data_IF_884232153089
#
_entry.id   IF_884232153089
#
_cell.length_a   1.000
_cell.length_b   1.000
_cell.length_c   1.000
_cell.angle_alpha   90.00
_cell.angle_beta   90.00
_cell.angle_gamma   90.00
#
_symmetry.space_group_name_H-M   'P 1'
#
loop_
_entity.id
_entity.type
_entity.pdbx_description
1 polymer ?
#
# COMPACT_ATOMS: atom_id res chain seq x y z
N UNK A 1 -17.18 -9.43 6.09
CA UNK A 1 -18.17 -9.27 5.08
C UNK A 1 -17.48 -8.17 4.43
N UNK A 2 -17.77 -8.39 3.13
CA UNK A 2 -16.93 -6.98 2.20
C UNK A 2 -18.56 -6.71 1.67
N UNK A 3 -18.82 -5.45 2.71
CA UNK A 3 -20.41 -4.68 2.00
C UNK A 3 -20.17 -4.12 0.65
N UNK A 4 -21.47 -3.50 0.40
CA UNK A 4 -21.40 -3.27 -1.34
C UNK A 4 -20.63 -1.35 -1.44
N UNK A 5 -20.44 -0.79 -0.19
CA UNK A 5 -19.20 0.54 -0.02
C UNK A 5 -17.87 0.10 -0.24
N UNK A 6 -18.14 -1.11 0.44
CA UNK A 6 -15.57 -1.46 0.60
C UNK A 6 -15.85 -1.83 -0.79
N UNK A 7 -16.15 -2.67 -1.30
CA UNK A 7 -16.18 -3.33 -2.77
C UNK A 7 -15.93 -1.77 -4.04
N UNK A 8 -17.22 -0.89 -3.95
CA UNK A 8 -17.35 -0.02 -4.60
C UNK A 8 -15.78 1.27 -4.45
N UNK A 9 -15.74 1.41 -3.58
CA UNK A 9 -14.39 2.15 -2.83
C UNK A 9 -13.04 1.24 -3.38
N UNK A 10 -12.97 0.07 -2.97
CA UNK A 10 -11.77 -0.48 -3.54
C UNK A 10 -11.55 -0.43 -5.20
N UNK A 11 -12.81 -0.78 -5.69
CA UNK A 11 -12.52 -0.88 -7.12
C UNK A 11 -12.32 0.71 -7.84
N UNK A 12 -13.16 1.93 -7.10
CA UNK A 12 -12.45 3.07 -7.31
C UNK A 12 -10.79 3.60 -7.27
N UNK A 13 -10.57 2.89 -6.63
CA UNK A 13 -9.50 3.18 -6.41
C UNK A 13 -7.99 2.32 -6.77
N UNK A 14 -8.96 1.29 -7.87
CA UNK A 14 -8.10 0.32 -8.68
C UNK A 14 -7.46 -0.82 -8.09
N UNK A 15 -8.25 -0.95 -6.74
CA UNK A 15 -7.51 -2.24 -6.15
C UNK A 15 -8.36 -3.21 -5.80
N UNK A 16 -7.52 -4.45 -5.19
CA UNK A 16 -8.34 -5.81 -5.47
C UNK A 16 -9.75 -6.00 -4.60
N UNK A 17 -10.75 -6.89 -5.20
CA UNK A 17 -11.91 -6.66 -4.43
C UNK A 17 -12.05 -8.34 -3.16
N UNK A 18 -11.50 -8.85 -4.22
CA UNK A 18 -11.66 -10.06 -2.35
C UNK A 18 -10.72 -10.37 -2.43
N UNK A 19 -8.97 -10.65 -2.58
CA UNK A 19 -8.07 -10.53 -1.47
C UNK A 19 -7.13 -9.13 -1.94
N UNK A 20 -6.23 -8.59 -0.99
CA UNK A 20 -5.26 -8.04 -1.08
C UNK A 20 -4.54 -8.29 -1.80
N UNK A 21 -3.84 -6.95 -2.48
CA UNK A 21 -2.45 -6.79 -3.19
C UNK A 21 -1.66 -7.66 -2.63
N UNK A 22 -0.49 -7.96 -3.84
CA UNK A 22 0.31 -8.28 -3.04
C UNK A 22 1.17 -7.41 -1.73
N UNK A 23 1.53 -8.10 -0.52
CA UNK A 23 1.99 -7.33 -0.01
C UNK A 23 3.71 -6.66 -0.37
N UNK A 24 4.18 -6.02 0.43
CA UNK A 24 5.77 -4.98 0.43
C UNK A 24 6.36 -6.53 0.95
N UNK A 25 6.22 -7.34 2.04
CA UNK A 25 6.97 -8.39 2.13
C UNK A 25 7.03 -9.22 1.50
N UNK A 26 5.55 -9.95 1.17
CA UNK A 26 5.86 -11.07 -0.35
C UNK A 26 6.64 -10.56 -1.35
N UNK A 27 6.76 -9.14 -2.10
CA UNK A 27 7.38 -9.01 -2.88
C UNK A 27 9.07 -8.35 -2.58
N UNK A 28 9.56 -8.45 -1.48
CA UNK A 28 10.53 -8.55 -1.71
C UNK A 28 10.95 -9.60 -1.14
N UNK A 29 10.34 -10.63 -0.80
CA UNK A 29 11.14 -12.33 -0.47
C UNK A 29 10.82 -13.02 -2.34
N UNK A 30 9.77 -12.63 -3.10
CA UNK A 30 9.99 -12.71 -4.65
C UNK A 30 11.28 -11.92 -5.00
N UNK A 31 11.45 -11.05 -4.94
CA UNK A 31 12.75 -9.93 -5.64
C UNK A 31 13.82 -11.29 -4.95
N UNK A 32 13.99 -11.46 -4.07
CA UNK A 32 15.27 -12.28 -3.28
C UNK A 32 15.22 -13.66 -4.01
N UNK A 33 14.08 -14.01 -3.96
CA UNK A 33 13.85 -15.73 -4.74
C UNK A 33 14.74 -15.39 -6.26
N UNK A 34 14.32 -14.36 -6.77
CA UNK A 34 15.14 -13.62 -8.32
C UNK A 34 16.38 -13.79 -8.43
N UNK A 35 17.06 -13.42 -7.83
CA UNK A 35 18.55 -13.06 -7.27
C UNK A 35 18.75 -13.91 -6.64
N UNK A 36 18.55 -15.15 -6.03
CA UNK A 36 19.43 -16.40 -5.55
C UNK A 36 20.10 -15.86 -4.10
N UNK A 37 19.42 -14.44 -3.87
CA UNK A 37 19.50 -14.38 -2.41
C UNK A 37 18.88 -14.36 -1.32
N UNK A 38 20.03 -14.35 -0.03
CA UNK A 38 19.01 -14.74 1.53
C UNK A 38 18.73 -13.40 2.03
N UNK A 39 17.98 -13.59 3.03
CA UNK A 39 17.39 -11.98 3.36
C UNK A 39 18.80 -11.72 4.49
N UNK A 40 19.63 -12.04 4.44
CA UNK A 40 20.89 -11.75 5.87
C UNK A 40 21.53 -10.71 4.66
N UNK A 41 22.01 -11.56 3.23
CA UNK A 41 22.61 -10.98 2.49
C UNK A 41 22.22 -9.38 2.07
N UNK A 42 20.61 -9.53 1.81
CA UNK A 42 20.51 -8.65 1.02
C UNK A 42 20.30 -7.47 1.86
N UNK A 43 19.95 -7.35 3.62
CA UNK A 43 20.07 -6.87 4.64
C UNK A 43 21.80 -6.04 4.72
N UNK A 44 22.41 -7.02 4.81
CA UNK A 44 23.71 -6.40 4.88
C UNK A 44 24.09 -5.51 3.60
N UNK A 45 23.63 -5.73 1.58
CA UNK A 45 24.29 -4.83 1.28
C UNK A 45 23.12 -3.66 0.82
N UNK A 46 21.87 -3.48 1.45
CA UNK A 46 21.39 -1.98 1.70
C UNK A 46 22.02 -1.67 2.70
N UNK A 47 21.98 -2.04 3.78
CA UNK A 47 23.29 -1.55 5.23
C UNK A 47 21.92 -1.35 5.89
N UNK A 48 21.06 -2.15 6.48
CA UNK A 48 19.60 -2.15 6.90
C UNK A 48 20.26 -3.07 8.20
N UNK A 49 19.66 -3.44 9.43
CA UNK A 49 19.29 -4.57 10.37
C UNK A 49 19.07 -5.35 9.77
N UNK A 50 19.27 -6.68 10.07
CA UNK A 50 18.61 -8.12 9.76
C UNK A 50 17.25 -8.11 10.13
N UNK A 51 17.11 -7.82 11.20
CA UNK A 51 15.50 -7.44 11.89
C UNK A 51 14.94 -6.58 11.67
N UNK A 52 15.33 -5.35 11.29
CA UNK A 52 14.55 -4.34 10.42
C UNK A 52 14.06 -4.64 8.86
N UNK A 53 14.71 -5.52 8.19
CA UNK A 53 14.41 -6.16 7.05
C UNK A 53 13.45 -7.49 7.13
N UNK A 54 13.55 -8.05 8.55
CA UNK A 54 12.47 -9.76 8.70
C UNK A 54 11.26 -9.00 9.01
N UNK A 55 11.19 -7.81 9.64
CA UNK A 55 10.02 -6.31 10.17
C UNK A 55 9.37 -6.33 8.70
N UNK A 56 9.94 -5.96 7.51
CA UNK A 56 9.47 -5.82 6.66
C UNK A 56 8.81 -7.44 6.07
N UNK A 57 9.23 -8.24 5.74
CA UNK A 57 9.01 -9.21 5.04
C UNK A 57 7.65 -9.41 6.19
N UNK A 58 7.78 -9.22 7.10
CA UNK A 58 6.67 -10.10 7.89
C UNK A 58 5.35 -8.95 7.98
N UNK A 59 5.61 -8.22 7.06
CA UNK A 59 4.71 -7.09 6.72
C UNK A 59 4.12 -6.08 8.55
N UNK A 60 5.01 -6.08 9.21
CA UNK A 60 4.88 -5.57 10.97
C UNK A 60 5.43 -4.19 10.76
N UNK A 61 6.26 -3.82 9.81
CA UNK A 61 7.15 -2.50 9.47
C UNK A 61 6.96 -2.33 7.71
N UNK A 62 5.97 -1.12 8.37
CA UNK A 62 6.18 -0.29 6.50
C UNK A 62 7.62 0.12 5.87
N UNK A 63 7.14 -0.19 4.58
CA UNK A 63 8.78 0.67 3.41
C UNK A 63 8.51 2.31 3.36
N UNK A 64 9.43 2.95 4.75
CA UNK A 64 9.68 3.97 4.73
C UNK A 64 10.00 4.44 2.90
N UNK A 65 10.45 5.99 2.67
CA UNK A 65 11.31 6.56 1.89
C UNK A 65 13.14 5.75 1.88
N UNK A 66 13.74 5.93 2.97
CA UNK A 66 14.62 5.50 3.12
C UNK A 66 15.00 3.76 2.79
N UNK A 67 13.69 3.35 3.04
CA UNK A 67 14.28 1.76 2.47
C UNK A 67 13.91 1.59 1.40
N UNK A 68 12.43 2.13 0.52
CA UNK A 68 12.43 2.20 -0.52
C UNK A 68 13.55 2.76 -1.59
N UNK A 69 14.43 3.70 -1.29
CA UNK A 69 15.55 4.35 -2.16
C UNK A 69 16.61 2.80 -1.84
N UNK A 70 16.89 2.18 -1.02
CA UNK A 70 17.93 1.34 -0.35
C UNK A 70 17.30 0.07 -1.40
N UNK A 71 16.16 -0.44 -1.03
CA UNK A 71 15.59 -1.71 -1.75
C UNK A 71 15.84 -1.59 -3.60
N UNK A 72 15.52 -0.23 -3.75
CA UNK A 72 15.78 0.49 -5.22
C UNK A 72 16.53 0.13 -5.88
N UNK A 73 17.66 0.54 -5.20
CA UNK A 73 19.33 0.63 -5.47
C UNK A 73 19.66 -0.94 -5.57
N UNK A 74 19.01 -2.00 -4.65
CA UNK A 74 19.64 -3.56 -4.64
C UNK A 74 19.24 -4.17 -5.76
N UNK A 75 17.48 -3.72 -5.65
CA UNK A 75 16.59 -4.71 -6.51
C UNK A 75 16.96 -3.99 -8.21
N UNK A 76 16.95 -3.02 -8.66
CA UNK A 76 17.42 -2.04 -9.64
C UNK A 76 15.99 -1.76 -10.10
N UNK A 77 15.10 -1.28 -9.31
CA UNK A 77 13.82 -0.65 -9.86
C UNK A 77 13.68 0.67 -9.05
N UNK A 78 12.72 1.51 -8.92
CA UNK A 78 12.95 2.63 -8.53
C UNK A 78 12.29 2.55 -6.94
N UNK A 79 12.24 3.61 -6.35
CA UNK A 79 11.87 3.93 -4.70
C UNK A 79 10.06 3.99 -4.67
N UNK A 80 9.42 4.75 -6.03
CA UNK A 80 8.12 5.33 -6.29
C UNK A 80 7.38 3.44 -6.20
N UNK A 81 8.22 2.48 -7.00
CA UNK A 81 7.92 1.04 -7.27
C UNK A 81 7.52 0.57 -5.57
N UNK A 82 8.66 0.43 -4.61
CA UNK A 82 8.46 -0.45 -3.51
C UNK A 82 7.21 0.78 -2.85
N UNK A 83 7.44 2.28 -2.62
CA UNK A 83 6.06 3.20 -2.19
C UNK A 83 4.82 2.54 -2.75
N UNK A 84 4.57 2.57 -4.03
CA UNK A 84 3.64 1.92 -4.67
C UNK A 84 2.87 0.82 -3.73
N UNK A 85 3.70 -0.41 -3.87
CA UNK A 85 3.41 -1.54 -3.25
C UNK A 85 2.84 -1.26 -1.52
N UNK A 86 3.86 -0.55 -0.80
CA UNK A 86 3.47 -0.38 0.00
C UNK A 86 1.81 0.44 0.73
N UNK A 87 1.51 1.38 -0.43
CA UNK A 87 0.74 2.45 -0.34
C UNK A 87 -0.62 1.48 -0.58
N UNK A 88 -0.55 0.50 -1.81
CA UNK A 88 -2.00 -0.05 -1.97
C UNK A 88 -1.93 -0.90 -1.34
N UNK A 89 -1.19 -1.90 -0.45
CA UNK A 89 -1.47 -2.33 0.51
C UNK A 89 -2.03 -1.93 1.85
N UNK A 90 -1.78 -0.54 2.13
CA UNK A 90 -2.45 0.41 3.01
C UNK A 90 -3.64 1.05 2.95
N UNK A 91 -4.13 1.46 1.80
CA UNK A 91 -4.67 1.86 1.46
C UNK A 91 -6.09 0.47 1.39
N UNK A 92 -5.63 -0.44 1.20
CA UNK A 92 -6.56 -1.32 0.59
C UNK A 92 -6.96 -2.15 2.04
N UNK A 93 -5.87 -2.24 3.09
CA UNK A 93 -6.68 -2.43 4.38
C UNK A 93 -7.39 -1.42 4.96
N UNK A 94 -6.71 0.12 5.04
CA UNK A 94 -7.82 1.05 5.66
C UNK A 94 -9.16 0.87 5.20
N UNK A 95 -9.07 0.97 3.84
CA UNK A 95 -10.75 0.76 3.18
C UNK A 95 -11.29 -0.12 3.62
N UNK A 96 -10.71 -1.39 3.99
CA UNK A 96 -12.12 -2.48 4.56
C UNK A 96 -12.01 -2.05 6.04
N UNK A 97 -10.94 -1.04 6.73
CA UNK A 97 -11.71 -0.99 8.47
C UNK A 97 -12.41 -0.07 8.19
N UNK A 98 -12.46 1.22 7.49
CA UNK A 98 -12.88 2.46 7.63
C UNK A 98 -13.82 2.95 6.31
N UNK A 99 -14.48 2.24 5.77
CA UNK A 99 -15.07 2.21 4.39
C UNK A 99 -16.12 3.13 4.22
N UNK A 100 -17.17 2.74 5.16
CA UNK A 100 -18.64 4.01 5.71
C UNK A 100 -18.13 5.31 6.31
N UNK A 101 -16.96 5.64 6.91
CA UNK A 101 -16.30 6.69 7.12
C UNK A 101 -15.63 7.64 5.97
N UNK A 102 -15.27 6.88 4.66
CA UNK A 102 -14.81 7.29 3.47
C UNK A 102 -15.90 7.66 3.15
N UNK A 103 -16.99 7.05 2.32
CA UNK A 103 -18.02 7.53 1.97
C UNK A 103 -19.01 8.07 2.54
N UNK A 104 -19.12 8.58 3.80
CA UNK A 104 -19.61 9.21 4.29
C UNK A 104 -18.84 10.77 3.92
N UNK A 105 -17.99 11.02 3.61
CA UNK A 105 -17.33 12.68 3.63
C UNK A 105 -17.70 12.52 2.26
N UNK A 106 -17.53 11.24 1.11
CA UNK A 106 -17.93 12.03 0.10
C UNK A 106 -19.17 12.25 -0.81
N UNK A 107 -20.24 11.58 0.05
CA UNK A 107 -21.87 11.93 0.37
C UNK A 107 -21.73 13.37 0.83
N UNK A 108 -21.60 13.84 2.20
CA UNK A 108 -21.57 15.15 2.44
C UNK A 108 -20.92 15.88 1.52
N UNK A 109 -19.69 15.76 0.90
CA UNK A 109 -19.04 16.55 -0.22
C UNK A 109 -19.50 16.73 -1.52
N UNK A 110 -20.28 15.92 -1.86
CA UNK A 110 -21.21 16.23 -3.22
C UNK A 110 -22.64 16.54 -2.98
N UNK A 111 -23.27 16.60 -1.41
CA UNK A 111 -24.35 17.39 -0.99
C UNK A 111 -24.34 18.94 -1.00
N UNK A 112 -22.55 19.03 -0.39
CA UNK A 112 -22.39 20.50 -0.29
C UNK A 112 -22.60 21.25 -1.74
N UNK A 113 -21.51 20.64 -2.58
CA UNK A 113 -22.00 21.17 -4.26
C UNK A 113 -22.83 21.27 -4.54
N UNK A 114 -24.01 20.08 -4.80
CA UNK A 114 -25.25 20.58 -5.01
C UNK A 114 -25.44 21.92 -4.49
N UNK A 115 -25.76 21.86 -3.07
CA UNK A 115 -26.36 22.76 -2.51
C UNK A 115 -25.63 24.50 -2.70
N UNK A 116 -25.01 24.29 -2.93
CA UNK A 116 -23.79 25.31 -3.56
C UNK A 116 -24.21 25.99 -4.96
N UNK A 117 -24.08 24.96 -6.05
CA UNK A 117 -24.61 25.28 -7.40
C UNK A 117 -26.25 25.36 -7.30
N UNK A 118 -27.11 24.87 -6.20
CA UNK A 118 -28.60 25.38 -6.32
C UNK A 118 -28.40 27.19 -5.96
N UNK A 119 -27.86 27.53 -4.94
CA UNK A 119 -27.42 28.75 -4.26
C UNK A 119 -27.10 29.76 -5.63
N UNK A 120 -25.89 29.61 -6.08
CA UNK A 120 -25.52 30.34 -7.33
C UNK A 120 -26.57 30.60 -8.53
N UNK A 121 -27.83 29.59 -8.99
CA UNK A 121 -28.19 29.45 -9.61
C UNK A 121 -29.63 30.63 -9.12
#
# INVERSE_FOLDING_TARGET
MGTTTTTRLLKAHGLPTHRPPTSPGEMVLAFLEDLGRSQADAARAVGIKATRLNEVVKNKRGISADTALRLAAYFGTTAQFWLNVQTAWDVWHELRRRAPAYSAIRQRQARAVRENAHTIA
#
